data_IF_831467868753
#
_entry.id   IF_831467868753
#
_cell.length_a   1.000
_cell.length_b   1.000
_cell.length_c   1.000
_cell.angle_alpha   90.00
_cell.angle_beta   90.00
_cell.angle_gamma   90.00
#
_symmetry.space_group_name_H-M   'P 1'
#
loop_
_entity.id
_entity.type
_entity.pdbx_description
1 polymer ?
#
# COMPACT_ATOMS: atom_id res chain seq x y z
N UNK A 1 14.33 45.52 -20.78
CA UNK A 1 13.67 44.48 -20.99
C UNK A 1 14.11 42.87 -20.94
N UNK A 2 15.81 43.10 -20.51
CA UNK A 2 16.53 41.54 -20.15
C UNK A 2 16.14 41.23 -18.45
N UNK A 3 15.42 42.20 -17.58
CA UNK A 3 15.14 41.29 -16.35
C UNK A 3 13.96 40.87 -16.46
N UNK A 4 12.76 41.35 -16.97
CA UNK A 4 11.42 40.61 -17.42
C UNK A 4 11.26 39.15 -18.01
N UNK A 5 12.40 38.37 -18.54
CA UNK A 5 13.00 37.27 -19.25
C UNK A 5 13.17 37.01 -18.35
N UNK A 6 13.94 37.24 -17.45
CA UNK A 6 14.96 36.59 -15.87
C UNK A 6 13.74 35.93 -15.20
N UNK A 7 12.86 36.56 -14.88
CA UNK A 7 11.83 36.63 -13.81
C UNK A 7 10.81 35.52 -14.34
N UNK A 8 10.79 35.14 -15.59
CA UNK A 8 9.82 34.27 -16.38
C UNK A 8 10.47 32.72 -16.59
N UNK A 9 11.93 33.27 -16.39
CA UNK A 9 12.88 31.62 -16.71
C UNK A 9 13.08 30.75 -15.22
N UNK A 10 13.06 31.80 -14.07
CA UNK A 10 13.08 31.24 -12.80
C UNK A 10 11.61 30.74 -11.95
N UNK A 11 10.47 30.99 -12.41
CA UNK A 11 9.26 30.18 -12.28
C UNK A 11 9.38 29.24 -12.99
N UNK A 12 9.93 28.57 -13.90
CA UNK A 12 9.65 27.05 -14.77
C UNK A 12 10.83 26.47 -14.54
N UNK A 13 11.28 26.66 -12.97
CA UNK A 13 12.54 25.23 -12.65
C UNK A 13 12.17 25.57 -11.83
N UNK A 14 10.54 25.23 -10.67
CA UNK A 14 10.02 24.52 -9.66
C UNK A 14 9.28 23.88 -10.26
N UNK A 15 9.28 22.75 -11.58
CA UNK A 15 8.88 21.52 -11.24
C UNK A 15 9.01 20.88 -10.21
N UNK A 16 8.54 21.14 -9.05
CA UNK A 16 8.54 20.47 -7.87
C UNK A 16 8.27 18.98 -8.32
N UNK A 17 8.78 17.80 -8.70
CA UNK A 17 8.59 16.75 -8.47
C UNK A 17 7.45 16.27 -7.76
N UNK A 18 6.78 15.89 -8.20
CA UNK A 18 5.10 15.29 -8.02
C UNK A 18 6.21 14.02 -7.15
N UNK A 19 6.02 13.95 -5.73
CA UNK A 19 6.76 12.85 -4.99
C UNK A 19 5.26 12.41 -5.05
N UNK A 20 5.71 10.44 -5.41
CA UNK A 20 4.68 9.69 -5.46
C UNK A 20 4.39 8.75 -4.12
N UNK A 21 3.36 8.56 -3.94
CA UNK A 21 3.31 8.58 -2.55
C UNK A 21 3.27 6.99 -2.75
N UNK A 22 3.57 5.87 -1.81
CA UNK A 22 3.55 4.50 -1.91
C UNK A 22 2.77 3.45 -0.74
N UNK A 23 1.86 3.38 -1.09
CA UNK A 23 0.73 2.38 -0.16
C UNK A 23 0.05 1.05 -0.31
N UNK A 24 0.13 0.61 0.48
CA UNK A 24 -0.96 -1.13 0.46
C UNK A 24 -1.15 -1.30 1.82
N UNK A 25 -3.17 -1.72 1.35
CA UNK A 25 -3.26 -2.57 2.04
C UNK A 25 -3.05 -4.10 2.72
N UNK A 26 -2.65 -4.21 4.02
CA UNK A 26 -1.77 -5.29 4.29
C UNK A 26 -2.73 -6.15 5.29
N UNK A 27 -3.90 -5.56 5.89
CA UNK A 27 -4.65 -5.96 7.02
C UNK A 27 -6.39 -5.76 6.58
N UNK A 28 -7.27 -6.35 5.84
CA UNK A 28 -7.23 -7.60 5.12
C UNK A 28 -6.68 -7.45 4.11
N UNK A 29 -5.64 -8.75 3.55
CA UNK A 29 -4.42 -8.32 2.68
C UNK A 29 -5.13 -8.54 1.22
N UNK A 30 -4.54 -7.30 0.54
CA UNK A 30 -5.21 -6.80 -0.66
C UNK A 30 -4.75 -8.10 -1.76
N UNK A 31 -5.24 -7.99 -3.14
CA UNK A 31 -5.24 -8.58 -4.15
C UNK A 31 -3.35 -9.13 -4.47
N UNK A 32 -3.14 -7.66 -4.85
CA UNK A 32 -1.84 -7.08 -4.85
C UNK A 32 -0.81 -7.59 -3.78
N UNK A 33 -0.77 -7.91 -2.34
CA UNK A 33 0.14 -8.09 -1.34
C UNK A 33 -0.35 -8.89 -0.56
N UNK A 34 -1.19 -10.03 -1.33
CA UNK A 34 -1.58 -11.47 -0.14
C UNK A 34 -0.24 -12.69 -0.92
N UNK A 35 0.73 -12.12 -1.59
CA UNK A 35 1.55 -13.30 -1.73
C UNK A 35 2.92 -12.93 -0.59
N UNK A 36 3.11 -11.58 -0.14
CA UNK A 36 3.16 -11.34 1.18
C UNK A 36 3.26 -12.10 2.45
N UNK A 37 1.85 -12.97 2.04
CA UNK A 37 1.25 -13.63 3.34
C UNK A 37 1.21 -15.09 2.76
N UNK A 38 2.35 -15.54 2.04
CA UNK A 38 2.15 -17.37 1.41
C UNK A 38 1.15 -17.78 0.89
N UNK A 39 -0.09 -16.59 0.67
CA UNK A 39 -1.29 -16.99 -0.70
C UNK A 39 -0.30 -17.25 -2.05
N UNK A 40 -0.81 -18.02 -2.79
CA UNK A 40 -0.36 -18.56 -4.12
C UNK A 40 -1.06 -17.60 -5.41
N UNK A 41 -0.90 -16.06 -4.77
CA UNK A 41 -0.96 -15.44 -5.25
C UNK A 41 0.30 -14.95 -6.66
N UNK A 42 0.40 -14.86 -7.67
CA UNK A 42 1.49 -14.06 -8.55
C UNK A 42 2.43 -13.20 -7.43
N UNK A 43 3.87 -12.93 -7.62
CA UNK A 43 4.45 -11.90 -6.96
C UNK A 43 4.21 -10.72 -7.47
N UNK A 44 4.14 -9.80 -7.03
CA UNK A 44 4.12 -8.46 -7.50
C UNK A 44 4.49 -7.76 -6.44
N UNK A 45 6.02 -7.05 -7.14
CA UNK A 45 6.89 -6.74 -6.15
C UNK A 45 6.59 -5.18 -6.53
N UNK A 46 6.09 -4.64 -6.94
CA UNK A 46 5.43 -2.95 -7.06
C UNK A 46 3.74 -3.22 -6.40
N UNK A 47 3.26 -4.00 -5.22
CA UNK A 47 2.04 -4.11 -4.54
C UNK A 47 1.66 -2.94 -4.08
N UNK A 48 2.68 -1.68 -3.35
CA UNK A 48 2.44 -0.62 -2.93
C UNK A 48 2.53 0.71 -4.50
N UNK A 49 1.98 0.10 -5.54
CA UNK A 49 2.22 1.37 -6.49
C UNK A 49 0.87 1.02 -7.41
N UNK A 50 -0.17 0.61 -6.44
CA UNK A 50 -1.57 1.01 -7.06
C UNK A 50 -2.46 2.26 -7.32
N UNK A 51 -1.65 3.35 -8.13
CA UNK A 51 -1.83 4.56 -7.81
C UNK A 51 -2.82 5.13 -8.83
N UNK A 52 -3.14 4.48 -9.69
CA UNK A 52 -3.88 4.57 -11.02
C UNK A 52 -3.49 4.79 -12.05
N UNK A 53 -2.16 4.68 -12.16
CA UNK A 53 -1.47 5.26 -12.74
C UNK A 53 -0.53 5.81 -12.91
N UNK A 54 -0.81 6.44 -11.65
CA UNK A 54 0.16 8.38 -11.40
C UNK A 54 -0.20 9.01 -11.43
N UNK A 55 -0.58 9.98 -10.90
CA UNK A 55 -1.23 11.44 -11.04
C UNK A 55 -1.67 12.01 -12.47
N UNK A 56 -0.37 12.28 -13.11
CA UNK A 56 -0.83 12.81 -14.56
C UNK A 56 -1.95 12.21 -15.52
N UNK A 57 -1.54 10.76 -15.33
CA UNK A 57 -2.22 9.89 -15.80
C UNK A 57 -3.77 9.57 -15.37
N UNK A 58 -3.76 9.28 -14.15
CA UNK A 58 -5.10 9.51 -13.75
C UNK A 58 -6.13 11.27 -14.03
N UNK A 59 -5.62 12.22 -13.88
CA UNK A 59 -6.20 13.27 -13.85
C UNK A 59 -6.04 14.01 -15.00
N UNK A 60 -5.18 13.82 -15.85
CA UNK A 60 -4.96 14.18 -17.74
C UNK A 60 -5.10 13.32 -18.62
N UNK A 61 -4.73 12.03 -18.49
CA UNK A 61 -5.04 11.80 -19.16
C UNK A 61 -6.65 10.72 -19.11
N UNK A 62 -7.05 10.07 -18.13
CA UNK A 62 -8.21 9.20 -17.55
C UNK A 62 -9.44 10.25 -16.88
N UNK A 63 -8.80 11.24 -17.26
CA UNK A 63 -10.40 12.64 -16.71
C UNK A 63 -10.63 12.12 -14.92
N UNK A 64 -9.58 12.00 -14.52
CA UNK A 64 -9.73 11.60 -12.85
C UNK A 64 -10.24 10.59 -12.68
N UNK A 65 -10.50 9.52 -13.33
CA UNK A 65 -10.74 8.15 -13.82
C UNK A 65 -9.65 7.18 -12.71
N UNK A 66 -10.05 6.16 -12.26
CA UNK A 66 -8.89 4.82 -11.87
C UNK A 66 -10.16 3.72 -11.55
N UNK A 67 -9.30 2.83 -12.33
CA UNK A 67 -9.86 1.48 -11.70
C UNK A 67 -10.47 0.87 -10.42
N UNK A 68 -10.89 0.46 -10.41
CA UNK A 68 -11.76 0.06 -9.08
C UNK A 68 -10.35 -0.69 -7.87
N UNK A 69 -9.68 -1.25 -8.07
CA UNK A 69 -8.57 -1.69 -7.76
C UNK A 69 -7.16 -1.06 -8.10
N UNK A 70 -7.16 -0.33 -8.83
CA UNK A 70 -6.04 0.93 -8.70
C UNK A 70 -5.04 0.95 -9.64
N UNK A 71 -5.63 -0.32 -10.64
CA UNK A 71 -4.85 0.22 -11.74
C UNK A 71 -5.78 1.16 -12.87
N UNK A 72 -4.63 1.61 -13.67
CA UNK A 72 -5.10 2.90 -14.67
C UNK A 72 -6.10 2.19 -15.12
N UNK A 73 -7.20 3.70 -15.46
CA UNK A 73 -9.15 3.15 -15.92
C UNK A 73 -8.08 3.23 -17.57
N UNK A 74 -7.51 3.73 -18.19
CA UNK A 74 -7.31 3.10 -20.04
C UNK A 74 -6.73 1.96 -19.96
N UNK A 75 -6.31 1.38 -18.90
CA UNK A 75 -5.74 -0.51 -19.18
C UNK A 75 -7.35 -1.32 -19.65
N UNK A 76 -6.84 -2.35 -20.41
CA UNK A 76 -8.02 -3.14 -20.90
C UNK A 76 -8.38 -4.12 -19.84
N UNK A 77 -10.02 -4.25 -19.41
CA UNK A 77 -10.17 -5.18 -18.92
C UNK A 77 -10.53 -6.14 -19.35
N UNK A 78 -10.29 -7.31 -18.54
CA UNK A 78 -9.83 -7.54 -16.70
C UNK A 78 -8.96 -6.63 -16.68
N UNK A 79 -8.82 -5.36 -15.60
CA UNK A 79 -7.51 -4.91 -15.49
C UNK A 79 -6.88 -5.70 -14.44
N UNK A 80 -5.69 -5.66 -14.06
CA UNK A 80 -4.95 -6.74 -13.34
C UNK A 80 -4.93 -7.21 -11.87
N UNK A 81 -6.08 -6.25 -10.96
CA UNK A 81 -6.46 -5.88 -10.24
C UNK A 81 -7.93 -6.37 -10.19
N UNK A 82 -8.64 -6.61 -11.22
CA UNK A 82 -9.60 -7.04 -11.14
C UNK A 82 -10.15 -8.08 -11.62
N UNK A 83 -11.42 -8.48 -11.57
CA UNK A 83 -12.06 -10.06 -11.66
C UNK A 83 -12.20 -10.57 -12.89
N UNK A 84 -11.17 -11.47 -12.84
CA UNK A 84 -10.23 -12.45 -13.76
C UNK A 84 -9.16 -11.62 -14.59
N UNK A 85 -8.74 -10.49 -13.95
CA UNK A 85 -7.38 -10.39 -13.65
C UNK A 85 -6.38 -11.44 -13.34
N UNK A 86 -4.67 -10.97 -13.89
CA UNK A 86 -3.82 -11.80 -13.02
C UNK A 86 -3.38 -12.05 -11.55
N UNK A 87 -4.23 -10.67 -10.42
CA UNK A 87 -4.10 -10.97 -8.91
C UNK A 87 -5.69 -11.16 -8.85
N UNK A 88 -6.57 -11.01 -9.39
CA UNK A 88 -8.37 -11.08 -8.71
C UNK A 88 -8.08 -12.64 -8.69
N UNK A 89 -7.62 -13.72 -7.94
CA UNK A 89 -8.05 -15.10 -8.36
C UNK A 89 -9.09 -15.87 -7.29
N UNK A 90 -10.35 -14.36 -7.17
CA UNK A 90 -11.16 -15.08 -6.11
C UNK A 90 -10.83 -15.65 -4.44
N UNK A 91 -9.51 -15.56 -3.92
CA UNK A 91 -9.27 -16.35 -2.74
C UNK A 91 -9.76 -15.05 -1.44
N UNK A 92 -10.39 -15.31 -0.64
CA UNK A 92 -11.22 -15.06 0.31
C UNK A 92 -9.37 -15.06 1.03
N UNK A 93 -9.07 -13.28 1.73
CA UNK A 93 -7.89 -13.17 3.01
C UNK A 93 -8.39 -13.59 4.21
N UNK A 94 -9.54 -13.01 4.08
CA UNK A 94 -9.95 -13.22 5.47
C UNK A 94 -11.64 -13.38 5.80
N UNK A 95 -11.87 -14.17 6.68
CA UNK A 95 -13.07 -14.61 7.34
C UNK A 95 -13.46 -13.42 8.11
N UNK A 96 -15.02 -12.96 8.52
CA UNK A 96 -15.52 -11.97 9.46
C UNK A 96 -17.06 -12.84 9.63
N UNK A 97 -17.23 -12.16 11.17
CA UNK A 97 -18.77 -12.37 11.05
C UNK A 97 -19.47 -10.88 10.72
N UNK A 98 -21.33 -11.02 10.65
CA UNK A 98 -21.90 -9.89 10.35
C UNK A 98 -21.71 -9.02 11.67
N UNK A 99 -21.34 -7.64 11.70
CA UNK A 99 -21.29 -6.63 12.92
C UNK A 99 -20.11 -6.62 13.52
N UNK A 100 -19.09 -7.38 12.55
CA UNK A 100 -17.79 -7.07 13.89
C UNK A 100 -16.68 -6.23 13.10
N UNK A 101 -16.28 -5.84 14.18
CA UNK A 101 -15.04 -4.79 14.66
C UNK A 101 -14.03 -5.31 13.93
N UNK A 102 -13.25 -4.42 12.67
CA UNK A 102 -12.20 -5.44 12.35
C UNK A 102 -11.31 -4.45 12.12
N UNK A 103 -9.40 -5.04 12.24
CA UNK A 103 -8.97 -4.17 11.94
C UNK A 103 -8.63 -4.06 10.77
N UNK A 104 -7.91 -2.98 10.49
CA UNK A 104 -7.46 -2.63 9.16
C UNK A 104 -6.15 -2.11 9.33
N UNK A 105 -4.99 -2.36 8.67
CA UNK A 105 -3.62 -2.07 8.61
C UNK A 105 -3.02 -2.29 7.09
N UNK A 106 -2.34 -0.26 6.87
CA UNK A 106 -1.99 0.03 5.74
C UNK A 106 -0.98 0.22 6.39
N UNK A 107 0.44 -0.17 5.22
CA UNK A 107 1.58 0.01 5.46
C UNK A 107 1.77 1.20 4.10
N UNK A 108 1.94 2.64 4.58
CA UNK A 108 2.83 3.28 3.74
C UNK A 108 4.54 3.20 3.85
N UNK A 109 5.00 3.07 2.23
CA UNK A 109 6.55 2.96 1.99
C UNK A 109 6.99 3.91 1.72
N UNK A 110 6.11 4.92 1.76
CA UNK A 110 6.65 6.82 1.28
C UNK A 110 4.91 7.19 1.60
N UNK A 111 5.19 7.90 2.76
CA UNK A 111 4.12 8.59 3.88
C UNK A 111 3.99 10.00 3.12
N UNK A 112 2.69 10.32 2.00
CA UNK A 112 2.12 11.29 1.76
C UNK A 112 1.34 12.37 2.31
N UNK A 113 0.77 11.99 3.67
CA UNK A 113 -0.40 12.63 4.73
C UNK A 113 -1.96 12.62 3.74
N UNK A 114 -2.28 12.81 4.55
CA UNK A 114 -3.47 12.87 3.58
C UNK A 114 -4.59 11.81 4.26
N UNK A 115 -5.78 10.97 3.67
CA UNK A 115 -6.57 10.12 4.61
C UNK A 115 -6.83 9.18 3.77
N UNK A 116 -7.23 8.16 4.43
CA UNK A 116 -7.82 6.43 4.20
C UNK A 116 -9.19 6.72 4.34
N UNK A 117 -10.02 5.85 3.26
CA UNK A 117 -11.32 6.05 3.35
C UNK A 117 -11.56 4.02 2.75
N UNK A 118 -12.33 3.68 3.22
CA UNK A 118 -12.55 2.07 2.97
C UNK A 118 -14.37 1.83 2.85
N UNK A 119 -14.43 0.88 1.79
CA UNK A 119 -16.02 1.03 1.63
C UNK A 119 -15.64 -1.20 0.95
N UNK A 120 -17.27 -1.42 1.14
CA UNK A 120 -17.51 -2.72 0.91
C UNK A 120 -18.32 -2.88 0.13
N UNK A 121 -18.17 -4.05 -0.83
CA UNK A 121 -19.41 -4.10 -1.74
C UNK A 121 -19.51 -6.11 -1.51
N UNK A 122 -20.66 -6.69 -1.29
CA UNK A 122 -20.86 -7.97 -1.52
C UNK A 122 -21.69 -8.46 -2.85
N UNK A 123 -20.29 -8.91 -3.48
CA UNK A 123 -20.74 -8.99 -4.49
C UNK A 123 -21.09 -10.86 -5.13
N UNK A 124 -20.27 -11.79 -4.01
CA UNK A 124 -20.93 -12.83 -4.02
C UNK A 124 -20.27 -14.05 -5.28
N UNK A 125 -19.56 -13.10 -6.38
CA UNK A 125 -19.50 -13.90 -7.51
C UNK A 125 -17.94 -13.82 -7.91
N UNK A 126 -16.83 -14.18 -7.61
CA UNK A 126 -15.32 -14.20 -8.08
C UNK A 126 -14.94 -13.36 -9.31
N UNK A 127 -15.70 -14.30 -10.00
CA UNK A 127 -15.75 -13.80 -11.62
C UNK A 127 -16.23 -12.92 -12.02
N UNK A 128 -16.91 -11.91 -11.46
CA UNK A 128 -17.82 -10.81 -11.87
C UNK A 128 -17.17 -9.24 -10.79
N UNK A 129 -16.95 -8.52 -11.78
CA UNK A 129 -16.13 -7.21 -10.91
C UNK A 129 -17.18 -6.66 -10.12
N UNK A 130 -16.83 -6.10 -9.57
CA UNK A 130 -17.74 -5.30 -7.99
C UNK A 130 -17.88 -3.97 -9.00
N UNK A 131 -19.01 -3.74 -8.74
CA UNK A 131 -18.91 -1.98 -8.98
C UNK A 131 -18.79 -1.04 -8.21
N UNK A 132 -19.03 0.40 -8.22
CA UNK A 132 -18.51 1.55 -7.28
C UNK A 132 -19.71 2.07 -6.92
N UNK A 133 -20.74 1.61 -7.31
CA UNK A 133 -22.48 1.74 -7.38
C UNK A 133 -22.20 0.93 -6.22
N UNK A 134 -21.82 -0.27 -6.06
CA UNK A 134 -22.08 -0.79 -4.64
C UNK A 134 -21.31 -0.72 -3.61
N UNK A 135 -19.82 -0.47 -3.99
CA UNK A 135 -19.03 0.30 -2.44
C UNK A 135 -19.45 1.66 -1.86
N UNK A 136 -20.31 1.94 -2.88
CA UNK A 136 -20.68 3.32 -2.11
C UNK A 136 -21.93 3.57 -1.25
N UNK A 137 -22.84 1.94 -1.49
CA UNK A 137 -24.05 1.60 -0.81
C UNK A 137 -23.43 0.76 0.87
N UNK A 138 -22.14 0.86 0.88
CA UNK A 138 -21.60 0.53 2.26
C UNK A 138 -20.12 0.64 2.56
N UNK A 139 -20.32 2.07 3.12
CA UNK A 139 -19.05 2.37 3.70
C UNK A 139 -18.96 2.27 4.97
N UNK A 140 -17.88 1.67 5.31
CA UNK A 140 -17.25 1.53 6.78
C UNK A 140 -16.42 3.04 7.37
N UNK A 141 -17.13 2.78 8.54
CA UNK A 141 -17.33 3.91 9.51
C UNK A 141 -15.65 3.60 10.54
N UNK A 142 -15.00 4.27 11.01
CA UNK A 142 -14.15 3.91 11.59
C UNK A 142 -14.40 3.78 13.17
N UNK A 143 -14.30 2.60 14.10
CA UNK A 143 -14.90 2.05 15.39
C UNK A 143 -14.51 3.10 16.47
N UNK A 144 -16.16 3.55 16.93
CA UNK A 144 -16.53 4.85 17.86
C UNK A 144 -16.21 6.10 17.09
N UNK A 145 -16.16 6.14 16.11
CA UNK A 145 -16.42 7.57 15.70
C UNK A 145 -17.66 7.73 14.58
N UNK A 146 -18.03 8.72 13.94
CA UNK A 146 -19.11 8.57 12.65
C UNK A 146 -18.44 8.73 11.43
N UNK A 147 -16.86 9.06 11.50
CA UNK A 147 -16.18 9.10 10.48
C UNK A 147 -15.92 8.52 9.37
N UNK A 148 -15.72 8.58 8.61
CA UNK A 148 -15.32 7.65 7.00
C UNK A 148 -14.21 7.88 6.77
N UNK A 149 -13.16 8.67 6.99
CA UNK A 149 -11.80 9.06 6.23
C UNK A 149 -10.98 9.31 7.79
N UNK A 150 -10.34 8.10 7.72
CA UNK A 150 -8.68 7.88 8.66
C UNK A 150 -8.14 9.44 8.50
N UNK A 151 -7.64 9.91 9.29
CA UNK A 151 -6.67 11.32 8.64
C UNK A 151 -5.16 11.04 9.43
N UNK A 152 -4.30 10.99 8.20
CA UNK A 152 -2.86 10.43 8.76
C UNK A 152 -2.72 11.61 9.47
N UNK A 153 -2.51 11.58 10.72
CA UNK A 153 -1.74 12.58 11.49
C UNK A 153 -0.29 13.51 10.27
N UNK A 154 -0.23 14.57 10.84
CA UNK A 154 0.47 15.29 10.11
C UNK A 154 2.03 15.62 10.52
N UNK A 155 2.63 15.21 11.83
CA UNK A 155 3.82 14.27 12.77
C UNK A 155 4.22 13.27 12.52
N UNK A 156 3.74 12.09 11.25
CA UNK A 156 4.25 10.61 11.06
C UNK A 156 5.00 10.44 10.48
N UNK A 157 6.03 9.63 10.34
CA UNK A 157 7.15 9.05 9.91
C UNK A 157 7.22 9.10 8.34
N UNK A 158 8.22 9.51 8.08
CA UNK A 158 8.69 8.67 5.88
C UNK A 158 7.63 7.45 5.82
N UNK A 159 7.93 6.44 6.25
CA UNK A 159 7.73 5.16 6.30
C UNK A 159 6.59 4.78 8.04
N UNK A 160 5.31 4.53 7.29
CA UNK A 160 4.86 4.26 9.20
C UNK A 160 3.73 2.91 8.17
N UNK A 161 3.23 2.49 9.66
CA UNK A 161 2.26 1.25 9.70
C UNK A 161 1.14 2.04 10.56
N UNK A 162 -0.01 2.14 10.13
CA UNK A 162 -1.08 2.53 10.09
C UNK A 162 -2.19 1.19 10.46
N UNK A 163 -2.65 1.36 11.91
CA UNK A 163 -3.59 0.26 12.46
C UNK A 163 -4.67 1.09 12.80
N UNK A 164 -5.96 0.54 12.40
CA UNK A 164 -7.04 1.14 13.07
C UNK A 164 -8.46 0.22 12.83
N UNK A 165 -9.35 0.99 13.53
CA UNK A 165 -10.63 -0.35 13.23
C UNK A 165 -11.39 -0.05 12.82
N UNK A 166 -12.63 -0.86 11.89
CA UNK A 166 -13.64 -0.64 11.34
C UNK A 166 -14.97 -1.38 12.00
N UNK A 167 -16.35 -0.70 11.40
CA UNK A 167 -17.23 -1.47 11.58
C UNK A 167 -17.87 -1.74 10.41
N UNK A 168 -17.85 -3.24 10.51
CA UNK A 168 -18.75 -4.29 9.37
C UNK A 168 -20.31 -3.88 9.87
N UNK A 169 -21.07 -3.74 8.73
CA UNK A 169 -22.26 -3.86 8.56
C UNK A 169 -22.94 -4.30 9.06
N UNK A 170 -24.41 -4.64 9.85
CA UNK A 170 -24.84 -5.27 11.19
C UNK A 170 -26.15 -6.17 10.06
N UNK A 171 -25.82 -5.90 8.74
CA UNK A 171 -26.98 -6.90 7.89
C UNK A 171 -26.11 -7.56 6.51
N UNK A 172 -25.08 -7.18 6.89
CA UNK A 172 -24.24 -7.92 5.31
C UNK A 172 -23.87 -9.06 5.78
N UNK A 173 -23.83 -9.52 4.44
CA UNK A 173 -23.51 -10.95 4.77
C UNK A 173 -22.88 -11.29 3.15
N UNK A 174 -21.81 -11.94 2.57
CA UNK A 174 -21.21 -12.29 1.10
C UNK A 174 -20.20 -13.72 1.59
N UNK A 175 -20.47 -14.37 0.77
CA UNK A 175 -19.31 -15.85 0.17
C UNK A 175 -18.08 -14.49 0.26
N UNK A 176 -18.28 -14.02 -1.30
CA UNK A 176 -16.98 -12.96 -1.17
C UNK A 176 -17.47 -11.54 -1.21
N UNK A 177 -17.16 -10.77 -0.41
CA UNK A 177 -17.31 -9.15 -0.78
C UNK A 177 -15.72 -8.80 -0.72
N UNK A 178 -15.97 -7.93 -1.97
CA UNK A 178 -14.90 -6.88 -2.25
C UNK A 178 -14.56 -5.54 -0.75
N UNK A 179 -13.73 -5.42 -0.18
CA UNK A 179 -13.43 -4.48 0.81
C UNK A 179 -12.39 -3.52 -0.42
N UNK A 180 -12.47 -2.34 -1.06
CA UNK A 180 -12.00 -1.27 -1.39
C UNK A 180 -11.02 -0.40 -0.40
N UNK A 181 -10.25 0.06 -0.24
CA UNK A 181 -9.33 0.82 0.67
C UNK A 181 -9.26 1.69 -0.96
N UNK A 182 -9.42 3.18 -0.06
CA UNK A 182 -8.72 4.36 -1.26
C UNK A 182 -7.92 5.20 -0.31
N UNK A 183 -6.61 5.18 -0.50
CA UNK A 183 -5.64 6.49 0.23
C UNK A 183 -5.91 8.01 -0.90
N UNK A 184 -6.31 8.81 -0.30
CA UNK A 184 -6.07 10.42 -1.02
C UNK A 184 -5.36 10.73 -0.39
N UNK A 185 -3.52 11.21 -0.96
CA UNK A 185 -2.66 11.71 -0.86
C UNK A 185 -3.14 13.08 -0.39
N UNK A 186 -2.47 14.02 0.66
CA UNK A 186 -1.96 14.93 1.29
C UNK A 186 -1.17 16.11 1.12
N UNK A 187 -0.08 15.88 0.10
CA UNK A 187 1.07 16.03 -0.27
C UNK A 187 0.93 17.72 -1.58
N UNK A 188 -0.53 17.27 -2.11
CA UNK A 188 -0.61 18.36 -3.34
C UNK A 188 -1.34 20.07 -2.51
N UNK A 189 -1.06 20.41 -3.81
CA UNK A 189 -1.21 22.06 -3.39
C UNK A 189 -2.55 22.46 -4.54
N UNK A 190 -3.84 22.87 -3.82
CA UNK A 190 -4.62 22.79 -4.60
C UNK A 190 -5.74 23.44 -4.43
N UNK A 191 -6.71 23.98 -5.63
CA UNK A 191 -8.12 25.14 -4.47
C UNK A 191 -8.84 24.07 -3.89
N UNK A 192 -9.52 24.68 -2.68
CA UNK A 192 -10.18 24.32 -1.67
C UNK A 192 -11.84 24.29 -2.00
N UNK A 193 -12.26 23.51 -1.58
CA UNK A 193 -13.86 23.87 -2.00
C UNK A 193 -14.60 25.27 -1.89
N UNK A 194 -13.76 25.86 -0.61
CA UNK A 194 -14.42 27.07 -0.30
C UNK A 194 -13.40 28.32 -1.18
N UNK A 195 -12.75 27.56 -2.17
CA UNK A 195 -11.99 28.94 -2.78
C UNK A 195 -11.07 29.24 -2.76
N UNK A 196 -10.49 29.01 -1.23
CA UNK A 196 -9.06 28.79 -1.21
C UNK A 196 -8.19 28.18 -2.05
N UNK A 197 -6.13 28.34 -1.50
CA UNK A 197 -5.70 27.29 -1.83
C UNK A 197 -4.80 26.86 -0.72
N UNK A 198 -4.57 25.89 -0.88
CA UNK A 198 -3.80 24.74 0.76
C UNK A 198 -3.64 23.50 0.06
N UNK A 199 -2.41 22.98 0.94
CA UNK A 199 -1.89 21.85 0.64
C UNK A 199 -3.30 20.92 1.17
N UNK A 200 -3.19 19.82 0.50
CA UNK A 200 -4.09 18.81 0.64
C UNK A 200 -5.67 19.13 -0.02
N UNK A 201 -5.72 20.10 -0.42
CA UNK A 201 -6.58 20.41 -1.29
C UNK A 201 -6.48 20.32 -2.97
N UNK A 202 -7.61 19.92 -3.78
CA UNK A 202 -7.87 19.75 -5.00
C UNK A 202 -7.53 18.65 -6.11
N UNK A 203 -7.10 18.11 -7.01
CA UNK A 203 -6.75 16.88 -7.62
C UNK A 203 -5.77 16.33 -6.15
N UNK A 204 -6.04 15.18 -6.38
CA UNK A 204 -5.07 14.13 -5.12
C UNK A 204 -4.81 12.76 -5.91
N UNK A 205 -3.38 12.29 -5.50
CA UNK A 205 -2.73 10.94 -5.82
C UNK A 205 -3.47 9.76 -5.32
N UNK A 206 -4.07 9.11 -6.12
CA UNK A 206 -5.30 8.13 -5.60
C UNK A 206 -4.28 6.61 -5.49
N UNK A 207 -4.61 6.23 -4.45
CA UNK A 207 -3.91 4.94 -4.47
C UNK A 207 -5.37 3.94 -3.88
N UNK A 208 -5.69 2.57 -4.73
CA UNK A 208 -6.66 1.99 -4.71
C UNK A 208 -5.91 0.48 -4.42
N UNK A 209 -6.46 -0.22 -3.13
CA UNK A 209 -6.90 -1.69 -3.33
C UNK A 209 -7.93 -2.47 -3.04
N UNK A 210 -8.36 -3.60 -3.45
CA UNK A 210 -8.77 -4.40 -3.65
C UNK A 210 -8.36 -5.82 -2.45
N UNK A 211 -9.60 -6.42 -1.52
CA UNK A 211 -8.93 -7.01 -0.68
C UNK A 211 -10.70 -7.84 -0.70
N UNK A 212 -10.39 -9.59 -1.07
CA UNK A 212 -11.65 -10.64 -1.10
C UNK A 212 -11.79 -11.36 0.25
N UNK A 213 -12.95 -10.62 1.03
CA UNK A 213 -13.11 -11.43 2.38
C UNK A 213 -14.41 -12.08 2.52
N UNK A 214 -14.72 -13.12 3.47
CA UNK A 214 -16.33 -13.57 3.44
C UNK A 214 -16.92 -12.73 4.74
N UNK A 215 -17.78 -12.55 4.82
CA UNK A 215 -18.52 -12.48 5.79
C UNK A 215 -20.06 -13.31 6.16
N UNK A 216 -19.71 -13.83 7.68
CA UNK A 216 -20.40 -15.12 7.83
C UNK A 216 -21.54 -14.97 8.87
N UNK A 217 -22.74 -14.90 8.84
CA UNK A 217 -23.42 -15.41 9.72
C UNK A 217 -23.41 -15.38 11.45
N UNK A 218 -23.53 -15.15 12.55
CA UNK A 218 -23.11 -15.28 14.00
C UNK A 218 -24.12 -16.14 14.36
N UNK A 219 -24.18 -17.51 13.78
CA UNK A 219 -24.93 -19.22 14.21
C UNK A 219 -24.20 -19.41 15.51
N UNK A 220 -24.28 -18.52 16.51
CA UNK A 220 -23.85 -19.31 18.02
C UNK A 220 -23.58 -18.19 19.17
N UNK A 221 -23.72 -17.13 18.50
CA UNK A 221 -23.25 -15.72 19.93
C UNK A 221 -21.82 -16.08 19.94
N UNK A 222 -20.57 -16.65 19.26
CA UNK A 222 -19.21 -16.62 19.58
C UNK A 222 -18.51 -15.72 18.07
N UNK A 223 -17.55 -14.75 18.25
CA UNK A 223 -16.70 -14.56 17.51
C UNK A 223 -15.74 -15.93 17.07
N UNK A 224 -15.46 -16.90 15.92
CA UNK A 224 -14.66 -17.87 15.70
C UNK A 224 -13.53 -17.20 15.78
N UNK A 225 -12.51 -18.00 17.18
CA UNK A 225 -11.24 -17.56 17.24
C UNK A 225 -10.39 -17.16 15.68
N UNK A 226 -9.60 -16.09 15.86
CA UNK A 226 -8.42 -16.14 14.72
C UNK A 226 -8.13 -17.09 14.04
N UNK A 227 -7.87 -17.82 14.46
CA UNK A 227 -7.04 -19.46 13.93
C UNK A 227 -8.07 -20.41 13.69
N UNK A 228 -9.62 -20.07 13.76
CA UNK A 228 -10.17 -21.08 13.33
C UNK A 228 -10.73 -21.60 11.50
N UNK A 229 -10.69 -20.26 11.00
CA UNK A 229 -10.82 -20.08 9.67
C UNK A 229 -9.67 -19.80 9.16
N UNK A 230 -8.54 -19.59 9.17
CA UNK A 230 -7.24 -19.20 8.46
C UNK A 230 -7.02 -20.32 7.44
N UNK A 231 -7.54 -20.33 6.30
CA UNK A 231 -7.64 -21.47 5.70
C UNK A 231 -6.37 -20.88 4.46
N UNK A 232 -5.55 -20.25 5.07
CA UNK A 232 -4.33 -19.76 3.74
C UNK A 232 -3.23 -21.49 4.27
N UNK A 233 -3.46 -22.58 3.59
CA UNK A 233 -2.42 -23.71 4.17
C UNK A 233 -0.71 -23.35 4.13
N UNK A 234 -0.56 -21.92 3.47
CA UNK A 234 0.51 -21.54 3.00
C UNK A 234 0.95 -21.13 4.05
N UNK A 235 0.50 -20.28 4.77
CA UNK A 235 0.65 -19.47 5.69
C UNK A 235 1.57 -19.88 6.75
N UNK A 236 2.92 -19.61 6.78
CA UNK A 236 3.96 -19.62 8.07
C UNK A 236 3.67 -18.71 9.57
N UNK A 237 3.80 -19.57 10.66
CA UNK A 237 3.86 -18.38 11.72
C UNK A 237 5.30 -19.15 12.43
N UNK A 238 5.75 -18.05 13.10
CA UNK A 238 6.37 -18.27 14.14
C UNK A 238 6.29 -17.48 15.62
N UNK A 239 7.18 -17.98 16.41
CA UNK A 239 7.13 -17.59 17.48
C UNK A 239 8.04 -16.71 18.30
N UNK A 240 7.42 -16.01 18.78
CA UNK A 240 8.35 -14.58 19.12
C UNK A 240 8.48 -14.62 20.84
N UNK A 241 9.83 -14.77 21.19
CA UNK A 241 9.79 -15.66 22.80
C UNK A 241 9.89 -14.11 23.59
N UNK A 242 9.81 -13.26 22.74
CA UNK A 242 9.41 -11.92 23.79
C UNK A 242 8.49 -11.30 24.15
N UNK A 243 7.28 -12.03 23.53
CA UNK A 243 5.91 -11.90 23.76
C UNK A 243 4.99 -12.75 24.80
N UNK A 244 4.08 -12.45 25.39
CA UNK A 244 3.74 -13.76 26.45
C UNK A 244 2.56 -14.30 25.33
N UNK A 245 2.39 -15.97 25.77
CA UNK A 245 1.69 -16.52 25.41
C UNK A 245 -0.18 -15.80 25.97
N UNK A 246 -0.88 -16.10 24.72
CA UNK A 246 -1.01 -16.53 24.08
C UNK A 246 -0.91 -15.94 22.19
N UNK A 247 -0.25 -14.58 22.81
CA UNK A 247 0.27 -13.78 21.78
C UNK A 247 1.68 -13.77 20.74
N UNK A 248 1.83 -14.97 21.21
CA UNK A 248 3.54 -14.80 21.11
C UNK A 248 3.27 -16.04 19.81
N UNK A 249 2.55 -16.47 19.21
CA UNK A 249 2.54 -17.04 18.05
C UNK A 249 2.05 -15.94 16.54
N UNK A 250 2.77 -15.63 15.95
CA UNK A 250 2.61 -14.47 14.88
C UNK A 250 2.74 -15.18 13.31
N UNK A 251 2.09 -14.53 12.86
CA UNK A 251 2.24 -15.03 10.92
C UNK A 251 3.42 -14.11 10.69
N UNK A 252 4.13 -14.78 9.84
CA UNK A 252 5.05 -14.68 9.04
C UNK A 252 4.40 -13.72 7.86
N UNK A 253 4.91 -12.86 8.07
CA UNK A 253 4.89 -11.79 6.52
C UNK A 253 5.45 -11.09 5.71
N UNK A 254 6.06 -11.08 4.88
CA UNK A 254 7.51 -10.71 3.80
C UNK A 254 6.71 -8.99 3.69
N UNK A 255 7.77 -8.40 4.73
CA UNK A 255 7.59 -6.96 4.28
C UNK A 255 8.38 -5.58 3.83
N UNK A 256 9.86 -6.64 3.15
CA UNK A 256 10.57 -5.77 2.52
C UNK A 256 9.96 -5.90 1.48
N UNK A 257 10.81 -4.32 1.10
CA UNK A 257 9.91 -3.87 -0.55
C UNK A 257 11.11 -4.17 -1.82
N UNK A 258 12.54 -3.88 -1.21
CA UNK A 258 13.52 -4.07 -2.54
C UNK A 258 14.71 -4.72 -1.06
N UNK A 259 15.50 -5.78 -2.38
CA UNK A 259 16.43 -6.31 -1.29
C UNK A 259 17.72 -6.35 -2.21
N UNK A 260 18.88 -5.91 -2.29
CA UNK A 260 19.94 -5.11 -3.17
C UNK A 260 21.46 -5.97 -2.24
N UNK A 261 22.42 -6.64 -3.28
CA UNK A 261 23.77 -6.83 -2.86
C UNK A 261 24.27 -6.13 -1.38
N UNK A 262 24.64 -6.83 -0.64
CA UNK A 262 26.10 -6.34 0.69
C UNK A 262 27.23 -5.65 -0.39
N UNK A 263 28.02 -4.83 0.63
CA UNK A 263 28.97 -4.22 -0.14
C UNK A 263 29.85 -4.95 -0.73
N UNK A 264 29.95 -6.06 -0.67
CA UNK A 264 30.87 -7.21 -0.71
C UNK A 264 30.45 -7.72 -2.40
N UNK A 265 29.11 -7.79 -2.21
CA UNK A 265 28.43 -8.45 -3.72
C UNK A 265 27.94 -7.68 -4.23
N UNK A 266 27.92 -6.10 -4.02
CA UNK A 266 27.03 -5.47 -5.71
C UNK A 266 28.03 -5.59 -6.71
N UNK A 267 29.13 -6.04 -7.11
CA UNK A 267 29.86 -6.49 -8.15
C UNK A 267 29.67 -7.59 -9.06
N UNK A 268 29.14 -7.97 -8.43
CA UNK A 268 28.56 -9.52 -8.77
C UNK A 268 27.25 -9.40 -9.62
N UNK A 269 27.41 -9.89 -11.20
CA UNK A 269 26.37 -10.52 -12.24
C UNK A 269 25.53 -11.30 -11.48
N UNK A 270 24.34 -11.01 -11.60
CA UNK A 270 22.91 -11.49 -10.98
C UNK A 270 22.92 -11.72 -9.44
N UNK A 271 23.56 -11.28 -8.81
CA UNK A 271 23.33 -10.88 -7.16
C UNK A 271 22.16 -10.07 -6.96
N UNK A 272 22.15 -8.84 -7.94
CA UNK A 272 20.62 -8.29 -7.21
C UNK A 272 19.99 -8.69 -7.86
N UNK A 273 19.39 -9.29 -8.65
CA UNK A 273 18.28 -10.38 -8.87
C UNK A 273 17.89 -11.11 -8.21
N UNK A 274 18.82 -12.04 -7.51
CA UNK A 274 19.14 -13.23 -6.63
C UNK A 274 18.85 -12.60 -5.21
N UNK A 275 18.98 -11.45 -4.88
CA UNK A 275 18.96 -11.07 -3.55
C UNK A 275 17.27 -10.56 -3.37
N UNK A 276 16.95 -9.40 -4.74
CA UNK A 276 15.29 -9.62 -4.58
C UNK A 276 14.53 -10.77 -4.59
N UNK A 277 14.87 -11.91 -5.36
CA UNK A 277 13.68 -13.21 -5.62
C UNK A 277 13.70 -13.71 -4.03
N UNK A 278 15.30 -13.73 -3.42
CA UNK A 278 15.11 -14.91 -3.08
C UNK A 278 14.84 -14.36 -1.40
N UNK A 279 15.08 -12.71 -1.35
CA UNK A 279 15.35 -12.35 -0.31
C UNK A 279 12.99 -11.81 0.43
N UNK A 280 12.69 -11.70 -0.85
CA UNK A 280 11.64 -11.58 -0.99
C UNK A 280 10.32 -12.97 -1.34
N UNK A 281 11.41 -13.59 -1.57
CA UNK A 281 10.33 -15.01 -1.56
C UNK A 281 9.67 -15.66 -0.22
N UNK A 282 8.48 -16.42 -0.02
CA UNK A 282 7.71 -16.83 0.84
C UNK A 282 7.80 -18.27 1.13
N UNK A 283 8.52 -18.74 1.93
CA UNK A 283 9.71 -17.77 2.86
C UNK A 283 10.72 -17.72 2.62
N UNK A 284 11.19 -16.27 3.03
CA UNK A 284 12.16 -15.85 2.55
C UNK A 284 13.93 -16.20 3.00
N UNK A 285 14.23 -16.28 1.63
CA UNK A 285 15.92 -16.59 2.05
C UNK A 285 16.99 -15.25 1.60
N UNK A 286 16.82 -14.96 3.01
CA UNK A 286 18.15 -13.70 2.88
C UNK A 286 19.22 -13.52 3.79
N UNK A 287 20.37 -14.45 3.51
CA UNK A 287 21.76 -14.54 4.35
C UNK A 287 22.17 -13.02 4.21
N UNK A 288 22.50 -12.36 5.51
CA UNK A 288 22.86 -11.01 6.00
C UNK A 288 24.19 -10.49 5.06
N UNK A 289 24.78 -11.37 5.07
CA UNK A 289 26.19 -11.62 4.20
C UNK A 289 26.39 -11.41 2.68
N UNK A 290 25.05 -11.70 2.42
CA UNK A 290 25.27 -11.79 0.85
C UNK A 290 24.11 -10.39 0.38
N UNK A 291 23.30 -10.00 1.06
CA UNK A 291 21.93 -9.10 0.93
C UNK A 291 21.49 -8.20 1.93
N UNK A 292 21.01 -7.38 2.28
CA UNK A 292 20.38 -6.16 2.58
C UNK A 292 19.25 -5.87 1.91
N UNK A 293 17.69 -5.82 3.04
CA UNK A 293 17.01 -4.88 2.69
C UNK A 293 16.53 -3.74 2.87
N UNK A 294 17.23 -2.79 2.79
CA UNK A 294 16.47 -1.46 3.39
C UNK A 294 15.15 -1.06 3.40
N UNK A 295 14.91 -0.33 4.13
CA UNK A 295 13.40 0.22 4.57
C UNK A 295 13.69 1.84 4.85
N UNK A 296 14.87 2.09 4.72
CA UNK A 296 14.80 3.75 4.76
C UNK A 296 16.41 3.91 4.57
N UNK A 297 16.01 5.66 3.82
CA UNK A 297 17.24 5.89 2.70
C UNK A 297 17.12 7.59 3.26
N UNK A 298 18.41 7.83 3.38
CA UNK A 298 18.88 9.36 3.24
C UNK A 298 19.47 10.20 2.29
N UNK A 299 19.34 11.37 2.20
CA UNK A 299 20.09 12.24 1.23
C UNK A 299 21.32 12.47 1.60
N UNK A 300 22.77 12.18 1.18
CA UNK A 300 23.82 12.47 0.91
C UNK A 300 24.34 13.09 -0.21
N UNK A 301 25.48 14.16 -0.29
CA UNK A 301 26.99 14.49 -0.65
C UNK A 301 26.12 15.92 -0.61
N UNK A 302 25.48 16.22 -2.08
CA UNK A 302 25.43 17.73 -2.10
C UNK A 302 23.35 18.27 -1.86
N UNK A 303 22.77 16.89 -1.72
CA UNK A 303 21.44 17.20 -1.55
C UNK A 303 21.18 16.52 0.12
N UNK A 304 22.59 16.76 1.01
CA UNK A 304 22.19 16.34 2.35
C UNK A 304 21.56 17.52 2.65
N UNK A 305 20.22 17.03 3.78
CA UNK A 305 19.67 18.35 4.44
C UNK A 305 18.80 19.14 3.71
N UNK A 306 18.84 19.04 2.45
CA UNK A 306 17.89 19.88 1.40
C UNK A 306 16.16 18.63 1.36
N UNK A 307 15.53 20.18 1.90
CA UNK A 307 14.10 19.57 1.68
C UNK A 307 13.51 18.73 1.03
N UNK A 308 12.89 17.61 1.77
CA UNK A 308 12.07 16.63 1.19
C UNK A 308 13.26 15.59 0.32
N UNK A 309 15.06 16.20 -0.02
CA UNK A 309 15.42 15.11 -0.34
C UNK A 309 15.55 13.71 -0.05
N UNK A 310 15.90 13.24 1.43
CA UNK A 310 14.84 12.14 1.59
C UNK A 310 14.18 11.17 1.27
N UNK A 311 13.07 11.70 1.09
CA UNK A 311 11.55 11.09 0.63
C UNK A 311 12.20 10.97 -0.81
N UNK A 312 12.35 11.62 -1.97
CA UNK A 312 13.16 11.58 -3.09
C UNK A 312 14.21 10.25 -3.08
N UNK A 313 15.00 10.12 -2.36
CA UNK A 313 16.04 8.83 -2.05
C UNK A 313 15.47 7.43 -2.20
N UNK A 314 14.09 7.87 -0.72
CA UNK A 314 13.21 6.79 -0.36
C UNK A 314 12.16 6.16 -2.08
N UNK A 315 11.70 7.77 -2.84
CA UNK A 315 11.49 6.96 -3.82
C UNK A 315 11.88 6.40 -4.73
N UNK A 316 13.52 6.70 -5.34
CA UNK A 316 14.00 6.19 -5.76
C UNK A 316 14.24 4.91 -5.29
N UNK A 317 14.90 4.84 -4.57
CA UNK A 317 15.82 3.57 -4.18
C UNK A 317 15.31 2.40 -3.30
N UNK A 318 14.16 2.83 -2.81
CA UNK A 318 13.12 2.01 -2.05
C UNK A 318 11.64 1.47 -2.45
N UNK A 319 12.38 0.85 -3.81
CA UNK A 319 11.60 0.61 -5.14
C UNK A 319 12.20 -0.57 -6.21
N UNK A 320 10.93 -1.32 -6.68
CA UNK A 320 11.53 -2.39 -7.82
C UNK A 320 11.14 -1.96 -9.53
N UNK A 321 11.86 -1.92 -10.21
CA UNK A 321 13.18 -2.44 -10.36
C UNK A 321 14.27 -0.94 -9.78
N UNK A 322 14.86 -1.25 -8.81
CA UNK A 322 16.15 -0.19 -8.08
C UNK A 322 17.15 -0.01 -9.00
N UNK A 323 16.91 0.85 -10.34
CA UNK A 323 17.55 1.36 -11.12
C UNK A 323 17.71 2.92 -11.34
N UNK A 324 16.96 3.77 -10.34
CA UNK A 324 17.23 4.69 -10.25
C UNK A 324 17.96 5.70 -9.35
N UNK A 325 18.15 4.61 -8.24
CA UNK A 325 19.14 4.74 -7.01
C UNK A 325 20.67 5.08 -7.85
N UNK A 326 20.92 6.18 -6.84
CA UNK A 326 22.57 6.71 -6.98
C UNK A 326 22.48 6.95 -5.47
N UNK A 327 23.99 5.54 -5.54
CA UNK A 327 25.14 5.88 -4.01
C UNK A 327 25.71 7.02 -3.76
N UNK A 328 25.50 8.28 -4.74
CA UNK A 328 26.40 9.30 -4.44
C UNK A 328 25.28 10.40 -3.93
N UNK A 329 24.38 9.96 -4.22
CA UNK A 329 22.82 10.84 -3.50
C UNK A 329 22.21 10.18 -2.66
N UNK A 330 21.82 9.04 -2.46
CA UNK A 330 21.32 8.56 -1.39
C UNK A 330 22.28 7.42 -0.83
N UNK A 331 21.90 7.18 0.25
CA UNK A 331 22.37 6.00 1.18
C UNK A 331 21.00 5.60 1.99
N UNK A 332 21.03 4.22 1.83
CA UNK A 332 20.14 3.38 2.30
C UNK A 332 20.89 2.33 3.30
N UNK A 333 19.90 1.74 3.86
CA UNK A 333 19.99 1.02 5.28
C UNK A 333 18.90 0.17 6.00
N UNK A 334 19.24 -0.68 7.06
CA UNK A 334 17.84 -1.37 7.90
C UNK A 334 17.98 -0.29 9.30
N UNK A 335 16.84 0.02 9.49
CA UNK A 335 16.56 0.94 10.42
C UNK A 335 15.93 -0.76 11.72
N UNK A 336 16.52 -0.70 12.68
CA UNK A 336 16.37 -1.71 13.42
C UNK A 336 14.89 -1.26 14.12
N UNK A 337 14.06 -2.01 14.37
CA UNK A 337 12.92 -1.55 15.47
C UNK A 337 11.64 -1.09 14.37
N UNK A 338 11.51 -1.46 12.77
CA UNK A 338 10.50 -1.10 12.06
C UNK A 338 9.94 -3.07 11.39
N UNK A 339 10.29 -3.99 11.92
CA UNK A 339 10.47 -5.01 11.64
C UNK A 339 9.25 -5.78 12.96
#
# INVERSE_FOLDING_TARGET
MASKVLMTIICLLNLKRLVDGHGRLMDPPARNSMWRFGFPNPVNYNDNELFCGGYSVQWEQNEGKCGLCGDPHHEAEPRSHEAGGTYAKGIISRHYVVGQVVDIEIELTANHYGRFEVLLCPNNNPSQEASQECFNRYPLYIRGTRDLAYQIPEDGKKKAVFRYQVQLPPYVTCTQCVLQWTYFTGNQWGMCPNGTQAQGCGKSETFRNCADVAIHTSTGGGVPPLFVDNLNPYQLYYKDQNKPAPYNVVPLVVRDQVCVPSKLYRGMPGVKSWCQTNCLRYPPNCPKDICICPNTCDAVGKYKGEFRADVDCMDKCLVYPNSKCSAKECACYEESGLR
#
